data_IF_928833327434
#
_entry.id   IF_928833327434
#
_cell.length_a   1.000
_cell.length_b   1.000
_cell.length_c   1.000
_cell.angle_alpha   90.00
_cell.angle_beta   90.00
_cell.angle_gamma   90.00
#
_symmetry.space_group_name_H-M   'P 1'
#
loop_
_entity.id
_entity.type
_entity.pdbx_description
1 polymer ?
#
# COMPACT_ATOMS: atom_id res chain seq x y z
N UNK A 1 34.68 -10.57 1.92
CA UNK A 1 33.75 -12.19 1.92
C UNK A 1 33.16 -12.42 3.39
N UNK A 2 32.10 -12.03 3.30
CA UNK A 2 31.12 -11.63 4.49
C UNK A 2 29.59 -12.39 3.73
N UNK A 3 29.32 -13.58 4.83
CA UNK A 3 28.07 -14.62 4.56
C UNK A 3 27.33 -13.65 5.38
N UNK A 4 26.31 -13.13 4.53
CA UNK A 4 25.09 -12.80 5.11
C UNK A 4 24.10 -14.20 4.81
N UNK A 5 23.78 -14.70 5.95
CA UNK A 5 22.62 -15.77 5.56
C UNK A 5 21.22 -15.38 5.58
N UNK A 6 20.80 -15.19 4.35
CA UNK A 6 19.75 -14.61 3.82
C UNK A 6 18.87 -16.31 4.04
N UNK A 7 18.19 -15.84 5.35
CA UNK A 7 16.99 -16.74 5.92
C UNK A 7 15.68 -16.64 4.55
N UNK A 8 15.86 -17.35 3.36
CA UNK A 8 14.49 -17.55 2.59
C UNK A 8 14.24 -18.61 4.07
N UNK A 9 12.96 -18.20 4.36
CA UNK A 9 12.36 -18.63 5.28
C UNK A 9 10.85 -19.11 4.67
N UNK A 10 10.39 -20.42 4.52
CA UNK A 10 9.19 -20.76 3.98
C UNK A 10 7.55 -19.97 4.49
N UNK A 11 7.26 -18.90 4.01
CA UNK A 11 5.80 -18.58 4.42
C UNK A 11 4.48 -19.36 3.74
N UNK A 12 4.43 -20.35 5.04
CA UNK A 12 3.51 -21.08 5.17
C UNK A 12 2.16 -20.74 5.59
N UNK A 13 0.94 -19.51 4.81
CA UNK A 13 0.09 -19.39 5.60
C UNK A 13 -1.15 -19.37 3.76
N UNK A 14 -2.09 -20.37 3.81
CA UNK A 14 -2.67 -20.39 2.94
C UNK A 14 -3.81 -21.40 2.82
N UNK A 15 -3.42 -22.27 4.01
CA UNK A 15 -4.53 -23.86 3.53
C UNK A 15 -5.85 -23.97 4.47
N UNK A 16 -7.15 -23.97 3.65
CA UNK A 16 -7.88 -24.53 4.55
C UNK A 16 -7.61 -26.11 4.54
N UNK A 17 -7.84 -27.03 5.67
CA UNK A 17 -8.00 -27.85 6.06
C UNK A 17 -9.96 -28.62 6.39
N UNK A 18 -10.94 -28.78 4.97
CA UNK A 18 -11.66 -29.56 5.36
C UNK A 18 -12.60 -29.53 4.05
N UNK A 19 -12.75 -30.62 3.41
CA UNK A 19 -13.75 -31.12 2.73
C UNK A 19 -13.62 -32.72 2.80
N UNK A 20 -14.28 -33.22 4.09
CA UNK A 20 -14.52 -34.53 3.94
C UNK A 20 -16.15 -34.93 4.91
N UNK A 21 -17.39 -34.43 4.06
CA UNK A 21 -17.85 -35.48 4.17
C UNK A 21 -19.74 -35.26 3.78
N UNK A 22 -20.63 -35.85 3.09
CA UNK A 22 -21.93 -36.05 2.68
C UNK A 22 -22.41 -34.99 1.58
N UNK A 23 -22.54 -35.38 0.41
CA UNK A 23 -23.39 -36.68 0.14
C UNK A 23 -23.82 -37.08 -1.50
N UNK A 24 -23.68 -38.30 -1.96
CA UNK A 24 -24.08 -39.08 -3.10
C UNK A 24 -25.68 -38.65 -3.08
N UNK A 25 -25.56 -39.18 -4.65
CA UNK A 25 -27.32 -39.84 -5.79
C UNK A 25 -27.88 -38.44 -5.80
N UNK A 26 -27.77 -38.29 -6.99
CA UNK A 26 -28.68 -38.86 -7.95
C UNK A 26 -28.56 -38.78 -9.37
N UNK A 27 -28.63 -39.78 -9.81
CA UNK A 27 -28.97 -40.42 -11.55
C UNK A 27 -29.92 -39.98 -12.58
N UNK A 28 -29.90 -39.73 -13.51
CA UNK A 28 -31.35 -39.11 -14.45
C UNK A 28 -30.94 -38.28 -15.52
N UNK A 29 -30.30 -38.83 -16.85
CA UNK A 29 -31.46 -38.94 -17.76
C UNK A 29 -32.61 -38.20 -18.47
N UNK A 30 -32.77 -37.61 -19.45
CA UNK A 30 -32.22 -37.98 -21.19
C UNK A 30 -32.83 -36.83 -21.73
N UNK A 31 -33.10 -36.79 -23.17
CA UNK A 31 -33.58 -36.41 -24.08
C UNK A 31 -32.92 -35.08 -25.09
N UNK A 32 -32.58 -35.21 -25.83
CA UNK A 32 -32.26 -34.10 -27.18
C UNK A 32 -33.76 -34.25 -27.40
N UNK A 33 -34.15 -32.73 -27.76
CA UNK A 33 -35.20 -32.50 -29.07
C UNK A 33 -34.59 -31.41 -30.44
N UNK A 34 -34.19 -31.45 -31.43
CA UNK A 34 -34.26 -30.31 -32.35
C UNK A 34 -35.70 -30.05 -32.76
N UNK A 35 -35.82 -28.82 -32.88
CA UNK A 35 -36.40 -28.97 -34.45
C UNK A 35 -35.50 -27.39 -35.30
N UNK A 36 -35.72 -27.98 -36.25
CA UNK A 36 -35.20 -26.68 -37.62
C UNK A 36 -36.13 -25.05 -38.07
N UNK A 37 -35.36 -24.53 -38.50
CA UNK A 37 -36.00 -23.37 -39.88
C UNK A 37 -36.93 -22.63 -39.56
N UNK A 38 -36.29 -20.96 -39.78
CA UNK A 38 -37.00 -20.24 -41.19
C UNK A 38 -38.16 -19.74 -40.42
N UNK A 39 -38.55 -18.32 -40.99
CA UNK A 39 -37.59 -17.10 -42.00
C UNK A 39 -37.93 -15.37 -41.39
N UNK A 40 -36.67 -15.02 -41.70
CA UNK A 40 -36.78 -13.35 -41.94
C UNK A 40 -37.50 -12.79 -43.08
N UNK A 41 -38.23 -11.72 -42.67
CA UNK A 41 -38.14 -10.89 -43.39
C UNK A 41 -38.43 -8.67 -42.56
N UNK A 42 -38.35 -8.11 -43.49
CA UNK A 42 -36.91 -7.71 -44.99
C UNK A 42 -36.14 -6.54 -43.94
N UNK A 43 -35.06 -5.96 -45.03
CA UNK A 43 -34.75 -4.43 -44.56
C UNK A 43 -35.17 -3.29 -44.72
N UNK A 44 -35.05 -2.67 -43.91
CA UNK A 44 -35.12 -0.73 -43.62
C UNK A 44 -34.18 -0.60 -43.21
N UNK A 45 -33.35 0.26 -44.09
CA UNK A 45 -32.37 1.31 -43.83
C UNK A 45 -32.90 2.38 -43.65
N UNK A 46 -32.48 2.90 -42.09
CA UNK A 46 -32.82 4.12 -41.73
C UNK A 46 -31.50 5.24 -42.05
N UNK A 47 -31.91 6.26 -42.65
CA UNK A 47 -31.25 7.79 -42.49
C UNK A 47 -30.16 7.42 -41.97
N UNK A 48 -29.27 8.42 -42.05
CA UNK A 48 -27.61 8.96 -41.31
C UNK A 48 -28.96 10.50 -40.83
N UNK A 49 -28.85 10.65 -39.47
CA UNK A 49 -28.77 11.97 -39.18
C UNK A 49 -27.55 12.49 -38.75
N UNK A 50 -27.17 13.91 -39.40
CA UNK A 50 -26.23 14.45 -39.73
C UNK A 50 -24.71 14.53 -38.19
N UNK A 51 -24.17 14.95 -38.19
CA UNK A 51 -23.20 14.99 -36.95
C UNK A 51 -23.57 16.15 -36.03
N UNK A 52 -23.67 15.96 -34.99
CA UNK A 52 -23.82 16.97 -34.30
C UNK A 52 -22.86 16.77 -32.94
N UNK A 53 -22.01 17.54 -33.43
CA UNK A 53 -20.61 17.56 -32.21
C UNK A 53 -21.16 18.03 -30.94
N UNK A 54 -20.93 16.84 -29.83
CA UNK A 54 -21.35 17.15 -28.22
C UNK A 54 -20.39 18.59 -28.17
N UNK A 55 -20.81 19.81 -28.29
CA UNK A 55 -20.38 20.69 -27.78
C UNK A 55 -19.24 20.74 -26.56
N UNK A 56 -18.21 21.21 -26.81
CA UNK A 56 -17.40 20.58 -25.69
C UNK A 56 -18.00 21.82 -24.73
N UNK A 57 -17.88 21.10 -23.51
CA UNK A 57 -18.21 21.90 -22.11
C UNK A 57 -16.63 22.12 -21.50
N UNK A 58 -16.17 23.35 -22.24
CA UNK A 58 -15.37 24.25 -21.66
C UNK A 58 -15.44 24.31 -20.26
N UNK A 59 -14.77 23.81 -19.17
CA UNK A 59 -14.60 24.50 -17.60
C UNK A 59 -14.35 23.33 -17.19
N UNK A 60 -13.09 23.96 -16.03
CA UNK A 60 -13.13 22.48 -15.28
C UNK A 60 -11.94 21.35 -15.85
N UNK A 61 -10.58 21.66 -16.01
CA UNK A 61 -9.30 21.71 -14.92
C UNK A 61 -8.16 22.24 -15.43
N UNK A 62 -7.77 22.91 -15.30
CA UNK A 62 -6.27 22.98 -15.65
C UNK A 62 -5.66 22.32 -14.46
N UNK A 63 -5.25 20.91 -14.53
CA UNK A 63 -4.80 20.16 -13.82
C UNK A 63 -3.64 20.17 -13.78
N UNK A 64 -2.70 20.86 -12.35
CA UNK A 64 -1.72 21.58 -12.35
C UNK A 64 -0.72 20.16 -12.41
N UNK A 65 0.50 19.99 -12.90
CA UNK A 65 1.52 19.45 -13.48
C UNK A 65 2.25 19.21 -11.96
N UNK A 66 1.74 18.23 -11.27
CA UNK A 66 2.41 17.60 -9.91
C UNK A 66 3.38 16.78 -10.49
N UNK A 67 4.42 16.60 -9.69
CA UNK A 67 5.56 15.20 -10.07
C UNK A 67 5.61 14.60 -9.26
N UNK A 68 5.64 13.01 -9.59
CA UNK A 68 6.43 11.98 -8.66
C UNK A 68 7.91 11.85 -8.11
N UNK A 69 7.69 11.92 -7.10
CA UNK A 69 9.44 11.77 -6.22
C UNK A 69 9.43 10.08 -5.85
N UNK A 70 10.68 9.59 -5.92
CA UNK A 70 11.26 8.62 -5.08
C UNK A 70 11.99 9.14 -3.98
N UNK A 71 12.23 7.72 -3.07
CA UNK A 71 13.58 7.92 -2.37
C UNK A 71 13.57 6.55 -1.09
N UNK A 72 14.79 5.43 -0.73
CA UNK A 72 14.63 4.69 -0.48
C UNK A 72 15.81 3.74 -1.21
N UNK A 73 15.61 2.86 -0.88
CA UNK A 73 16.21 1.57 -1.48
C UNK A 73 16.00 1.44 -3.05
N UNK A 74 16.79 1.53 -3.89
CA UNK A 74 16.97 1.23 -5.72
C UNK A 74 18.09 -0.21 -6.24
N UNK A 75 18.37 -0.99 -5.39
CA UNK A 75 19.64 -1.53 -5.64
C UNK A 75 19.55 -2.48 -7.07
N UNK A 76 18.13 -2.83 -7.59
CA UNK A 76 17.97 -3.38 -8.87
C UNK A 76 17.46 -2.71 -9.67
N UNK A 77 17.78 -1.50 -9.78
CA UNK A 77 17.47 -0.46 -10.48
C UNK A 77 16.38 0.22 -10.68
N UNK A 78 15.39 0.13 -10.13
CA UNK A 78 14.01 0.41 -9.73
C UNK A 78 13.98 2.46 -9.89
N UNK A 79 13.40 2.92 -10.24
CA UNK A 79 13.33 4.59 -10.96
C UNK A 79 13.14 5.28 -9.85
N UNK A 80 13.63 5.49 -9.05
CA UNK A 80 13.73 6.24 -7.86
C UNK A 80 14.30 8.04 -8.26
N UNK A 81 15.08 8.22 -9.19
CA UNK A 81 15.59 9.03 -9.77
C UNK A 81 16.89 9.00 -10.07
N UNK A 82 18.03 9.85 -10.29
CA UNK A 82 19.27 10.50 -11.26
C UNK A 82 19.81 9.11 -11.81
N UNK A 83 19.92 8.32 -11.71
CA UNK A 83 20.03 6.57 -11.78
C UNK A 83 21.40 6.10 -11.78
N UNK A 84 22.36 6.49 -10.90
CA UNK A 84 23.56 6.12 -10.15
C UNK A 84 23.94 5.31 -8.61
N UNK A 85 22.71 5.47 -7.94
CA UNK A 85 22.61 4.99 -6.83
C UNK A 85 22.15 3.74 -6.12
N UNK A 86 22.63 2.91 -5.75
CA UNK A 86 21.11 2.27 -5.02
C UNK A 86 20.70 2.21 -4.11
N UNK A 87 20.66 3.23 -3.48
CA UNK A 87 19.72 4.01 -2.57
C UNK A 87 19.74 5.45 -2.49
N UNK A 88 18.52 5.97 -2.31
CA UNK A 88 18.11 7.74 -2.35
C UNK A 88 17.79 8.25 -1.41
N UNK A 89 18.72 8.65 -0.51
CA UNK A 89 18.51 9.55 0.92
C UNK A 89 17.29 10.44 1.42
N UNK A 90 17.21 11.25 0.19
CA UNK A 90 16.44 12.60 -0.13
C UNK A 90 15.50 12.37 -1.14
N UNK A 91 13.97 13.15 -1.22
CA UNK A 91 13.48 12.90 -2.08
C UNK A 91 13.60 13.21 -3.61
N UNK A 92 13.90 12.83 -5.14
CA UNK A 92 14.36 12.74 -6.03
C UNK A 92 12.97 12.62 -7.16
N UNK A 93 13.19 13.79 -8.12
CA UNK A 93 12.07 13.40 -9.09
C UNK A 93 12.39 12.12 -9.86
N UNK A 94 10.93 11.16 -10.07
CA UNK A 94 11.14 9.97 -10.69
C UNK A 94 11.46 10.02 -12.62
N UNK A 95 12.65 8.75 -12.36
CA UNK A 95 12.90 8.89 -14.12
C UNK A 95 12.45 7.31 -15.18
N UNK A 96 11.11 8.00 -15.31
CA UNK A 96 10.59 6.78 -15.91
C UNK A 96 10.98 6.60 -17.29
N UNK A 97 11.43 5.71 -18.18
CA UNK A 97 11.50 5.48 -19.73
C UNK A 97 9.98 6.11 -20.20
N UNK A 98 10.21 7.23 -20.91
CA UNK A 98 9.42 7.98 -21.31
C UNK A 98 8.81 9.17 -20.97
N UNK A 99 9.30 9.27 -19.71
CA UNK A 99 9.19 10.80 -18.90
C UNK A 99 8.08 10.13 -17.55
N UNK A 100 8.04 11.02 -16.90
CA UNK A 100 7.47 11.07 -15.06
C UNK A 100 5.39 11.42 -15.42
N UNK A 101 5.29 12.04 -16.71
CA UNK A 101 4.30 13.00 -16.65
C UNK A 101 2.75 11.68 -17.15
N UNK A 102 2.40 11.91 -16.43
CA UNK A 102 1.23 10.70 -16.53
C UNK A 102 1.28 9.82 -15.38
N UNK A 103 2.31 9.62 -14.77
CA UNK A 103 2.10 8.49 -13.25
C UNK A 103 1.30 8.40 -12.67
N UNK A 104 -0.50 8.34 -12.48
CA UNK A 104 -1.16 8.22 -11.47
C UNK A 104 -0.82 6.90 -10.25
N UNK A 105 -0.47 6.23 -10.34
CA UNK A 105 -0.43 5.50 -9.60
C UNK A 105 1.34 4.36 -9.74
N UNK A 106 1.54 4.21 -8.38
CA UNK A 106 2.54 3.55 -8.27
C UNK A 106 2.28 1.94 -7.49
N UNK A 107 2.86 0.65 -7.34
CA UNK A 107 3.01 -0.35 -6.92
C UNK A 107 4.18 -1.05 -7.15
N UNK A 108 4.81 -1.26 -5.72
CA UNK A 108 5.89 -1.12 -5.33
C UNK A 108 6.49 -2.49 -5.04
N UNK A 109 6.80 -3.66 -5.12
CA UNK A 109 7.77 -4.52 -4.80
C UNK A 109 8.85 -4.49 -4.34
N UNK A 110 9.58 -5.42 -3.85
CA UNK A 110 10.66 -5.66 -3.39
C UNK A 110 11.86 -5.30 -4.63
N UNK A 111 12.10 -6.25 -5.86
CA UNK A 111 13.01 -6.28 -6.32
C UNK A 111 12.41 -4.90 -8.02
N UNK A 112 11.25 -4.79 -8.28
CA UNK A 112 10.69 -3.84 -9.25
C UNK A 112 9.53 -3.47 -8.43
N UNK A 113 9.13 -2.43 -9.71
CA UNK A 113 7.96 -1.21 -9.01
C UNK A 113 7.11 -1.13 -10.38
N UNK A 114 5.95 -1.32 -10.37
CA UNK A 114 4.85 -1.19 -11.90
C UNK A 114 4.57 0.47 -11.71
N UNK A 115 4.39 0.90 -12.46
CA UNK A 115 4.02 2.33 -12.72
C UNK A 115 2.64 2.37 -13.52
N UNK A 116 1.73 2.55 -13.36
CA UNK A 116 0.69 3.23 -14.00
C UNK A 116 0.28 4.61 -14.41
N UNK A 117 -0.18 4.69 -15.67
CA UNK A 117 -0.16 6.01 -16.43
C UNK A 117 -1.60 6.24 -16.65
N UNK A 118 -1.97 7.67 -16.67
CA UNK A 118 -3.34 8.33 -17.16
C UNK A 118 -3.83 7.59 -18.35
N UNK A 119 -2.50 7.34 -19.34
CA UNK A 119 -2.73 6.63 -20.94
C UNK A 119 -2.99 5.34 -20.52
N UNK A 120 -3.22 4.37 -19.67
CA UNK A 120 -3.56 3.08 -19.60
C UNK A 120 -2.32 2.38 -19.81
N UNK A 121 -1.41 3.02 -19.60
CA UNK A 121 -0.17 1.96 -19.81
C UNK A 121 0.43 1.67 -18.53
N UNK A 122 0.76 0.46 -18.58
CA UNK A 122 1.92 -0.25 -17.28
C UNK A 122 3.51 -0.33 -17.82
N UNK A 123 4.14 0.51 -16.74
CA UNK A 123 5.77 0.00 -16.74
C UNK A 123 6.27 -0.17 -15.92
N UNK A 124 7.50 -1.46 -16.03
CA UNK A 124 8.07 -1.94 -14.94
C UNK A 124 9.46 -1.25 -14.55
N UNK A 125 10.11 -1.40 -13.40
CA UNK A 125 11.73 -0.87 -13.53
C UNK A 125 12.15 -1.39 -12.50
N UNK A 126 13.17 -2.01 -12.60
CA UNK A 126 13.99 -2.78 -11.91
C UNK A 126 14.25 -4.14 -12.36
N UNK A 127 14.49 -5.44 -11.59
CA UNK A 127 15.15 -6.45 -11.87
C UNK A 127 13.60 -7.05 -12.93
N UNK A 128 12.48 -6.63 -12.51
CA UNK A 128 11.22 -6.73 -13.75
C UNK A 128 11.62 -5.86 -14.99
N UNK A 129 11.21 -5.92 -16.23
CA UNK A 129 11.03 -4.84 -17.28
C UNK A 129 10.00 -5.23 -18.25
N UNK A 130 9.90 -3.85 -18.90
CA UNK A 130 8.40 -4.49 -19.26
C UNK A 130 7.10 -3.28 -20.09
N UNK A 131 6.32 -2.94 -20.52
CA UNK A 131 5.20 -2.59 -20.46
C UNK A 131 3.69 -2.94 -20.74
N UNK A 132 2.93 -2.83 -20.67
CA UNK A 132 1.68 -3.43 -20.80
C UNK A 132 0.45 -1.66 -21.04
N UNK A 133 -0.13 -2.06 -22.45
CA UNK A 133 -0.57 -0.88 -22.98
C UNK A 133 -2.76 -1.68 -22.40
N UNK A 134 -3.68 -0.44 -22.03
CA UNK A 134 -5.08 -1.04 -21.85
C UNK A 134 -5.09 -1.37 -20.13
N UNK A 135 -3.94 -0.96 -19.46
CA UNK A 135 -4.21 -0.84 -17.71
C UNK A 135 -5.07 -0.14 -16.96
N UNK A 136 -5.28 -0.26 -16.70
CA UNK A 136 -6.46 0.54 -15.37
C UNK A 136 -5.69 0.31 -14.14
N UNK A 137 -5.42 -0.48 -13.97
CA UNK A 137 -4.29 -0.66 -12.52
C UNK A 137 -3.37 -2.16 -12.69
N UNK A 138 -2.25 -1.71 -11.56
CA UNK A 138 -1.36 -2.75 -11.35
C UNK A 138 -1.08 -3.29 -9.99
N UNK A 139 -0.62 -4.03 -10.03
CA UNK A 139 -0.49 -4.44 -8.14
C UNK A 139 1.03 -5.94 -8.61
N UNK A 140 1.95 -5.26 -8.27
CA UNK A 140 3.29 -6.03 -8.16
C UNK A 140 3.88 -6.45 -6.69
N UNK A 141 4.25 -7.81 -6.62
CA UNK A 141 4.78 -8.80 -5.85
C UNK A 141 5.85 -9.43 -6.42
N UNK A 142 6.51 -9.89 -5.56
CA UNK A 142 7.60 -11.26 -6.03
C UNK A 142 7.09 -12.59 -6.69
N UNK A 143 6.15 -12.79 -5.80
CA UNK A 143 5.81 -14.33 -6.90
C UNK A 143 4.98 -13.81 -8.12
N UNK A 144 4.04 -12.73 -8.03
CA UNK A 144 2.55 -12.11 -9.37
C UNK A 144 3.20 -10.46 -10.03
N UNK A 145 3.13 -10.29 -10.70
CA UNK A 145 2.56 -9.46 -11.23
C UNK A 145 0.60 -9.33 -11.90
N UNK A 146 0.31 -8.72 -11.22
CA UNK A 146 -1.64 -8.37 -10.98
C UNK A 146 -1.28 -7.35 -12.21
N UNK A 147 -2.44 -7.50 -13.49
CA UNK A 147 -2.48 -6.14 -14.25
C UNK A 147 -4.60 -6.19 -14.43
N UNK A 148 -4.80 -5.29 -13.97
CA UNK A 148 -6.41 -5.04 -13.95
C UNK A 148 -6.22 -4.02 -15.67
N UNK A 149 -7.02 -4.88 -16.76
CA UNK A 149 -7.32 -4.34 -18.32
C UNK A 149 -8.79 -3.89 -18.41
N UNK A 150 -8.71 -2.92 -19.07
CA UNK A 150 -9.88 -2.49 -19.65
C UNK A 150 -10.10 -3.57 -20.70
N UNK A 151 -11.27 -4.40 -21.03
CA UNK A 151 -12.04 -4.96 -21.87
C UNK A 151 -12.25 -4.19 -23.04
N UNK A 152 -12.71 -4.95 -23.97
CA UNK A 152 -14.27 -4.54 -24.87
C UNK A 152 -15.16 -3.90 -24.11
N UNK A 153 -16.16 -3.32 -23.72
CA UNK A 153 -17.14 -2.92 -23.33
C UNK A 153 -16.81 -2.08 -22.18
N UNK A 154 -17.61 -2.68 -20.79
CA UNK A 154 -17.66 -2.24 -19.99
C UNK A 154 -17.15 -3.32 -19.37
N UNK A 155 -16.50 -4.42 -19.89
CA UNK A 155 -16.28 -5.39 -19.00
C UNK A 155 -14.53 -5.32 -18.68
N UNK A 156 -13.64 -5.57 -17.60
CA UNK A 156 -12.27 -5.82 -17.11
C UNK A 156 -12.05 -7.17 -17.02
N UNK A 157 -10.29 -7.13 -17.41
CA UNK A 157 -9.95 -8.52 -17.57
C UNK A 157 -8.89 -8.60 -16.79
N UNK A 158 -9.05 -9.18 -15.19
CA UNK A 158 -7.72 -9.18 -14.91
C UNK A 158 -6.68 -10.54 -15.47
N UNK A 159 -5.46 -10.00 -15.32
CA UNK A 159 -4.55 -10.91 -15.91
C UNK A 159 -2.91 -11.22 -14.43
N UNK A 160 -2.68 -11.87 -14.30
CA UNK A 160 -1.82 -12.70 -13.13
C UNK A 160 -0.06 -13.00 -13.97
N UNK A 161 0.59 -12.36 -14.46
CA UNK A 161 1.70 -12.43 -15.02
C UNK A 161 2.97 -13.02 -13.96
N UNK A 162 3.50 -13.80 -14.52
CA UNK A 162 5.21 -14.10 -13.79
C UNK A 162 5.88 -12.43 -13.81
N UNK A 163 6.44 -11.91 -12.79
CA UNK A 163 7.11 -10.57 -13.19
C UNK A 163 8.29 -10.64 -13.86
N UNK A 164 8.90 -11.77 -14.08
CA UNK A 164 9.94 -12.28 -15.55
C UNK A 164 9.56 -12.24 -17.04
N UNK A 165 8.44 -12.62 -17.19
CA UNK A 165 7.81 -12.54 -18.36
C UNK A 165 8.32 -11.24 -19.53
N UNK A 166 8.55 -9.90 -18.52
CA UNK A 166 8.17 -8.45 -19.74
C UNK A 166 6.85 -8.62 -19.74
N UNK A 167 6.00 -9.23 -19.19
CA UNK A 167 3.99 -9.59 -19.99
C UNK A 167 4.45 -9.52 -21.46
N UNK A 168 5.10 -10.43 -21.92
CA UNK A 168 5.20 -11.28 -23.22
C UNK A 168 4.14 -12.70 -23.17
N UNK A 169 3.57 -13.07 -23.93
CA UNK A 169 3.09 -14.52 -24.16
C UNK A 169 1.83 -14.81 -23.87
N UNK A 170 1.27 -15.63 -22.97
CA UNK A 170 0.15 -15.37 -22.28
C UNK A 170 0.08 -15.19 -20.95
N UNK A 171 -0.95 -15.28 -20.24
CA UNK A 171 -1.05 -14.64 -18.37
C UNK A 171 -0.48 -16.29 -17.88
N UNK A 172 -0.08 -15.93 -16.54
CA UNK A 172 -0.40 -17.01 -15.77
C UNK A 172 -1.68 -17.82 -15.46
N UNK A 173 -2.83 -16.70 -15.52
CA UNK A 173 -4.15 -16.89 -15.44
C UNK A 173 -4.82 -15.56 -15.54
N UNK A 174 -5.64 -15.70 -16.07
CA UNK A 174 -6.99 -14.18 -16.67
C UNK A 174 -7.90 -14.87 -16.03
N UNK A 175 -8.81 -14.03 -15.73
CA UNK A 175 -10.57 -14.01 -15.31
C UNK A 175 -11.17 -12.84 -16.29
N UNK A 176 -12.37 -12.48 -16.31
CA UNK A 176 -12.63 -11.39 -17.01
C UNK A 176 -13.75 -11.39 -15.44
N UNK A 177 -13.33 -9.70 -15.09
CA UNK A 177 -14.37 -9.38 -14.09
C UNK A 177 -15.52 -8.44 -14.67
N UNK A 178 -16.48 -8.99 -13.88
CA UNK A 178 -17.99 -8.36 -14.31
C UNK A 178 -18.20 -7.25 -13.43
N UNK A 179 -18.55 -5.86 -14.29
CA UNK A 179 -18.65 -5.04 -13.30
C UNK A 179 -20.19 -5.45 -13.16
N UNK A 180 -20.39 -4.58 -11.95
CA UNK A 180 -22.00 -4.84 -11.90
C UNK A 180 -23.28 -4.24 -12.69
N UNK A 181 -23.70 -5.15 -12.54
CA UNK A 181 -25.12 -4.52 -13.76
C UNK A 181 -25.96 -3.46 -13.01
N UNK A 182 -25.90 -2.85 -12.23
CA UNK A 182 -26.14 -1.53 -11.42
C UNK A 182 -25.16 -0.65 -11.47
N UNK A 183 -24.98 0.35 -12.31
CA UNK A 183 -23.60 1.54 -12.17
C UNK A 183 -23.78 1.65 -11.02
N UNK A 184 -21.80 2.21 -10.35
CA UNK A 184 -21.77 2.48 -9.32
C UNK A 184 -22.68 3.82 -8.85
N UNK A 185 -23.20 2.98 -7.26
CA UNK A 185 -24.17 4.47 -6.74
C UNK A 185 -23.04 5.18 -6.00
N UNK A 186 -22.95 6.39 -5.93
CA UNK A 186 -21.60 7.40 -5.57
C UNK A 186 -20.87 6.94 -4.46
N UNK A 187 -21.39 5.96 -3.92
CA UNK A 187 -20.39 5.01 -2.55
C UNK A 187 -19.50 4.07 -3.22
N UNK A 188 -20.17 3.67 -4.28
CA UNK A 188 -19.26 2.31 -4.81
C UNK A 188 -17.88 2.75 -5.91
N UNK A 189 -18.14 3.65 -6.24
CA UNK A 189 -16.87 4.71 -6.63
C UNK A 189 -15.98 4.72 -6.10
N UNK A 190 -15.56 4.24 -4.67
CA UNK A 190 -14.80 4.08 -3.45
C UNK A 190 -13.73 2.38 -3.54
N UNK A 191 -14.52 1.07 -3.98
CA UNK A 191 -14.25 0.08 -4.18
C UNK A 191 -12.59 0.06 -4.53
N UNK A 192 -11.89 -0.34 -3.92
CA UNK A 192 -10.33 -0.28 -4.13
C UNK A 192 -9.72 -0.41 -5.38
N UNK A 193 -8.52 0.12 -4.85
CA UNK A 193 -7.17 -0.59 -5.69
C UNK A 193 -7.25 -2.14 -5.46
N UNK A 194 -6.10 -2.65 -6.60
CA UNK A 194 -5.82 -3.81 -6.77
C UNK A 194 -4.80 -3.94 -4.78
N UNK A 195 -4.69 -5.04 -4.62
CA UNK A 195 -5.88 -5.85 -4.75
C UNK A 195 -6.87 -6.89 -4.74
N UNK A 196 -7.64 -5.91 -3.79
CA UNK A 196 -9.63 -5.91 -4.08
C UNK A 196 -9.69 -5.85 -5.43
N UNK A 197 -10.64 -6.03 -5.68
CA UNK A 197 -11.41 -5.80 -6.96
C UNK A 197 -12.73 -5.06 -7.67
N UNK A 198 -12.45 -4.53 -8.82
CA UNK A 198 -13.86 -4.21 -8.54
C UNK A 198 -14.98 -4.82 -8.48
N UNK A 199 -15.68 -3.59 -7.57
CA UNK A 199 -17.20 -4.29 -6.80
C UNK A 199 -17.35 -4.72 -6.06
N UNK A 200 -15.85 -4.86 -4.65
CA UNK A 200 -15.60 -5.41 -3.97
C UNK A 200 -15.89 -6.71 -2.98
N UNK A 201 -16.31 -7.84 -3.82
CA UNK A 201 -16.48 -8.47 -3.28
C UNK A 201 -15.83 -9.81 -3.50
N UNK A 202 -14.49 -9.54 -4.22
CA UNK A 202 -13.71 -10.73 -4.09
C UNK A 202 -12.05 -9.73 -3.77
N UNK A 203 -11.19 -10.40 -3.99
CA UNK A 203 -9.64 -9.68 -4.04
C UNK A 203 -8.76 -10.87 -4.47
N UNK A 204 -7.52 -10.54 -5.06
CA UNK A 204 -6.34 -11.06 -5.79
C UNK A 204 -5.29 -11.59 -4.54
N UNK A 205 -4.89 -12.71 -4.37
CA UNK A 205 -3.78 -13.75 -3.69
C UNK A 205 -2.78 -13.74 -4.37
N UNK A 206 -1.67 -13.50 -4.29
CA UNK A 206 -0.08 -13.68 -4.99
C UNK A 206 -0.38 -15.03 -5.41
N UNK A 207 -0.88 -16.23 -4.61
CA UNK A 207 -0.88 -17.52 -4.50
C UNK A 207 -2.18 -18.25 -5.32
N UNK A 208 -2.02 -19.72 -6.16
CA UNK A 208 -3.35 -19.95 -6.21
C UNK A 208 -4.11 -20.59 -5.19
N UNK A 209 -5.75 -20.36 -5.25
CA UNK A 209 -6.45 -19.90 -6.27
C UNK A 209 -5.93 -17.86 -6.19
N UNK A 210 -5.55 -17.41 -7.14
CA UNK A 210 -5.55 -16.26 -7.10
C UNK A 210 -6.80 -15.58 -6.99
N UNK A 211 -7.88 -15.93 -7.36
CA UNK A 211 -9.05 -15.05 -7.03
C UNK A 211 -10.06 -15.29 -5.70
N UNK A 212 -10.17 -14.85 -4.73
CA UNK A 212 -10.49 -15.24 -3.50
C UNK A 212 -11.72 -14.16 -3.45
N UNK A 213 -13.57 -14.98 -3.13
CA UNK A 213 -14.41 -14.37 -2.94
C UNK A 213 -14.32 -13.84 -1.57
N UNK A 214 -14.90 -12.57 -0.73
CA UNK A 214 -15.41 -12.37 0.33
C UNK A 214 -16.42 -12.51 0.60
N UNK A 215 -17.15 -12.64 2.02
CA UNK A 215 -18.54 -12.84 2.57
C UNK A 215 -19.24 -11.99 1.94
N UNK A 216 -20.50 -12.50 1.03
CA UNK A 216 -21.67 -11.78 0.84
C UNK A 216 -21.90 -10.67 1.44
N UNK A 217 -22.00 -10.53 3.16
CA UNK A 217 -22.31 -9.78 3.74
C UNK A 217 -21.34 -8.16 3.42
N UNK A 218 -20.34 -8.92 3.52
CA UNK A 218 -18.72 -8.14 4.02
C UNK A 218 -18.60 -6.95 2.54
N UNK A 219 -19.39 -5.73 2.93
CA UNK A 219 -18.74 -4.77 1.94
C UNK A 219 -17.98 -3.95 2.26
N UNK A 220 -16.40 -4.47 1.56
CA UNK A 220 -15.38 -4.31 1.54
C UNK A 220 -15.15 -2.90 0.66
N UNK A 221 -13.94 -1.87 1.42
CA UNK A 221 -13.54 -0.62 0.92
C UNK A 221 -12.43 -0.64 0.28
N UNK A 222 -11.50 -0.90 1.13
CA UNK A 222 -9.80 -1.47 0.97
C UNK A 222 -9.10 -2.96 1.87
N UNK A 223 -8.47 -3.20 0.83
CA UNK A 223 -7.74 -4.57 1.48
C UNK A 223 -6.26 -4.17 1.47
N UNK A 224 -5.62 -4.10 2.76
CA UNK A 224 -3.97 -3.64 2.56
C UNK A 224 -3.66 -4.98 2.77
N UNK A 225 -1.99 -5.59 2.33
CA UNK A 225 -1.36 -7.01 2.46
C UNK A 225 -0.08 -6.32 3.57
N UNK A 226 0.21 -6.69 4.59
CA UNK A 226 1.58 -6.71 4.71
C UNK A 226 2.19 -8.16 4.30
N UNK A 227 3.25 -8.18 5.10
CA UNK A 227 4.14 -9.58 5.08
C UNK A 227 3.42 -10.70 4.98
N UNK A 228 2.68 -10.72 5.91
CA UNK A 228 2.42 -11.57 6.44
C UNK A 228 0.82 -11.98 6.84
N UNK A 229 0.19 -10.78 7.15
CA UNK A 229 -1.08 -10.55 7.31
C UNK A 229 -2.08 -10.22 6.23
N UNK A 230 -3.21 -9.63 6.31
CA UNK A 230 -3.67 -8.26 6.04
C UNK A 230 -4.73 -7.56 6.27
N UNK A 231 -5.36 -6.34 6.19
CA UNK A 231 -6.25 -5.26 6.84
C UNK A 231 -7.17 -5.24 5.93
N UNK A 232 -8.46 -5.60 6.42
CA UNK A 232 -9.24 -4.81 5.49
C UNK A 232 -10.45 -3.78 5.95
N UNK A 233 -10.78 -3.25 5.43
CA UNK A 233 -11.32 -1.82 5.55
C UNK A 233 -13.00 -2.02 4.99
N UNK A 234 -13.95 -2.31 5.64
CA UNK A 234 -15.35 -2.15 5.19
C UNK A 234 -16.08 -0.47 4.98
N UNK A 235 -17.21 -0.84 4.20
CA UNK A 235 -18.18 0.23 3.99
C UNK A 235 -18.89 1.06 5.36
N UNK A 236 -18.78 0.19 6.10
CA UNK A 236 -19.40 0.68 7.86
C UNK A 236 -18.28 1.58 8.53
N UNK A 237 -16.62 1.29 8.08
CA UNK A 237 -15.48 1.90 8.70
C UNK A 237 -14.86 0.76 9.62
N UNK A 238 -15.69 0.09 9.60
CA UNK A 238 -14.63 -1.38 10.44
C UNK A 238 -13.38 -1.74 9.72
N UNK A 239 -12.79 -2.27 10.64
CA UNK A 239 -11.62 -3.06 10.20
C UNK A 239 -11.51 -4.49 10.96
N UNK A 240 -11.13 -5.25 9.79
CA UNK A 240 -10.93 -6.84 9.95
C UNK A 240 -9.50 -6.91 9.73
N UNK A 241 -8.34 -8.36 10.51
CA UNK A 241 -7.48 -8.43 9.87
C UNK A 241 -7.71 -9.93 10.32
N UNK A 242 -6.60 -10.51 9.64
CA UNK A 242 -6.23 -11.66 9.69
C UNK A 242 -4.57 -12.30 9.47
N UNK A 243 -4.57 -13.55 8.96
CA UNK A 243 -2.71 -13.87 8.52
C UNK A 243 -2.22 -14.40 10.45
N UNK A 244 -0.43 -14.77 10.08
CA UNK A 244 0.19 -14.54 11.19
C UNK A 244 0.11 -13.14 12.31
N UNK A 245 0.41 -13.58 13.64
CA UNK A 245 0.07 -12.72 14.54
C UNK A 245 0.92 -12.66 15.63
N UNK A 246 1.97 -13.45 15.24
CA UNK A 246 3.12 -13.21 16.57
C UNK A 246 4.04 -12.59 16.63
N UNK A 247 3.98 -11.77 16.03
CA UNK A 247 4.21 -10.15 16.22
C UNK A 247 3.35 -8.51 16.86
N UNK A 248 2.15 -8.89 17.31
CA UNK A 248 0.81 -8.45 17.47
C UNK A 248 0.04 -7.83 15.78
N UNK A 249 0.67 -8.23 15.16
CA UNK A 249 0.27 -7.57 14.01
C UNK A 249 -1.29 -7.36 13.19
N UNK A 250 -2.24 -8.29 14.22
CA UNK A 250 -3.56 -8.22 14.32
C UNK A 250 -4.38 -7.68 15.10
N UNK A 251 -3.73 -6.94 15.87
CA UNK A 251 -4.08 -6.25 16.96
C UNK A 251 -5.48 -6.59 18.00
N UNK A 252 -5.27 -7.68 17.97
CA UNK A 252 -6.53 -8.64 18.89
C UNK A 252 -5.80 -8.46 20.50
N UNK A 253 -4.69 -8.00 20.81
CA UNK A 253 -4.23 -8.37 22.01
C UNK A 253 -3.64 -9.41 22.51
N UNK A 254 -3.28 -10.24 21.23
CA UNK A 254 -2.89 -11.59 21.06
C UNK A 254 -1.58 -12.16 20.05
N UNK A 255 -0.65 -13.12 20.28
CA UNK A 255 0.24 -13.11 19.08
C UNK A 255 0.19 -14.37 18.29
N UNK A 256 -1.48 -14.82 18.20
CA UNK A 256 -1.81 -15.67 18.15
C UNK A 256 -1.54 -15.93 16.25
N UNK A 257 -2.81 -16.71 15.37
CA UNK A 257 -2.58 -16.47 13.43
C UNK A 257 -4.10 -16.47 14.04
N UNK A 258 -4.53 -15.80 13.49
CA UNK A 258 -6.52 -15.82 12.38
C UNK A 258 -6.10 -16.34 11.16
N UNK A 259 -6.86 -17.26 10.83
CA UNK A 259 -6.93 -18.14 9.38
C UNK A 259 -7.85 -16.76 8.56
N UNK A 260 -8.81 -16.57 9.23
CA UNK A 260 -10.11 -15.89 8.61
C UNK A 260 -10.43 -14.32 9.13
N UNK A 261 -10.82 -13.99 8.31
CA UNK A 261 -10.77 -12.38 8.60
C UNK A 261 -11.26 -12.31 10.12
N UNK A 262 -10.96 -11.70 11.13
CA UNK A 262 -11.76 -11.34 12.33
C UNK A 262 -11.96 -9.54 12.50
N UNK A 263 -12.80 -9.44 13.22
CA UNK A 263 -13.35 -7.76 13.64
C UNK A 263 -12.54 -7.40 14.80
N UNK A 264 -11.63 -6.25 14.18
CA UNK A 264 -11.07 -5.67 15.09
C UNK A 264 -11.63 -4.92 16.27
N UNK A 265 -12.10 -5.55 17.37
CA UNK A 265 -13.20 -5.25 18.69
C UNK A 265 -12.66 -4.55 19.23
N UNK A 266 -11.32 -3.76 19.63
CA UNK A 266 -10.38 -2.62 20.23
C UNK A 266 -11.19 -1.21 19.46
N UNK A 267 -11.60 -1.54 17.46
CA UNK A 267 -11.57 0.13 17.08
C UNK A 267 -13.11 -0.02 17.37
N UNK A 268 -14.06 -0.54 17.57
CA UNK A 268 -15.04 -1.01 16.77
C UNK A 268 -16.25 0.18 17.84
N UNK A 269 -16.85 0.74 16.76
CA UNK A 269 -17.53 2.35 16.86
C UNK A 269 -16.85 3.40 16.81
N UNK A 270 -15.48 3.09 16.26
CA UNK A 270 -14.47 4.46 15.81
C UNK A 270 -14.72 4.06 14.42
N UNK A 271 -15.13 4.98 13.45
CA UNK A 271 -14.78 4.94 12.04
C UNK A 271 -14.25 5.36 11.39
N UNK A 272 -13.55 3.96 10.59
CA UNK A 272 -11.90 3.96 10.32
C UNK A 272 -12.23 4.53 8.37
N UNK A 273 -11.56 5.61 8.06
CA UNK A 273 -11.11 6.38 6.83
C UNK A 273 -10.00 5.40 5.52
N UNK A 274 -8.81 5.00 6.55
CA UNK A 274 -7.65 4.33 5.61
C UNK A 274 -7.20 3.05 6.72
N UNK A 275 -6.51 2.27 5.38
CA UNK A 275 -5.12 1.35 6.27
C UNK A 275 -4.41 1.40 5.50
N UNK A 276 -3.51 0.80 6.37
CA UNK A 276 -1.83 0.65 5.80
C UNK A 276 -1.58 -0.66 6.14
N UNK A 277 -0.92 -1.79 6.03
CA UNK A 277 -0.04 -3.15 6.56
C UNK A 277 1.25 -2.84 5.71
N UNK A 278 1.96 -3.06 6.95
CA UNK A 278 3.79 -3.35 6.85
C UNK A 278 4.23 -4.80 6.89
N UNK A 279 5.50 -4.92 7.22
CA UNK A 279 6.40 -6.03 7.33
C UNK A 279 5.15 -6.59 8.49
N UNK A 280 5.49 -6.36 9.31
CA UNK A 280 4.73 -6.62 10.51
C UNK A 280 3.91 -5.87 11.55
N UNK A 281 3.75 -4.72 11.08
CA UNK A 281 2.76 -3.58 11.30
C UNK A 281 1.70 -3.03 10.88
N UNK A 282 0.58 -2.54 11.40
CA UNK A 282 -0.39 -2.07 10.78
C UNK A 282 -0.81 -0.63 11.59
N UNK A 283 -1.74 -0.13 10.34
CA UNK A 283 -2.22 1.19 11.02
C UNK A 283 -3.40 1.67 10.02
N UNK A 284 -4.09 2.25 11.06
CA UNK A 284 -6.12 2.71 10.66
C UNK A 284 -5.44 4.11 10.74
N UNK A 285 -6.45 4.90 10.18
CA UNK A 285 -6.97 6.42 10.15
C UNK A 285 -7.90 6.54 10.57
N UNK A 286 -8.87 7.15 11.46
CA UNK A 286 -10.21 7.55 11.63
C UNK A 286 -10.60 8.64 10.72
N UNK A 287 -12.11 8.76 10.60
CA UNK A 287 -12.70 9.70 9.80
C UNK A 287 -12.23 11.18 10.34
N UNK A 288 -11.59 11.26 11.62
CA UNK A 288 -11.38 12.24 12.54
C UNK A 288 -10.16 12.98 12.60
N UNK A 289 -8.80 11.73 11.80
CA UNK A 289 -7.85 11.93 10.96
C UNK A 289 -6.62 11.28 12.82
N UNK A 290 -7.51 10.37 13.81
CA UNK A 290 -6.64 9.81 14.27
C UNK A 290 -6.22 9.01 14.09
N UNK A 291 -4.73 8.77 14.28
CA UNK A 291 -3.41 7.77 14.18
C UNK A 291 -3.79 6.49 15.03
N UNK A 292 -4.26 5.21 14.71
CA UNK A 292 -4.12 3.95 15.36
C UNK A 292 -3.21 3.18 14.45
N UNK A 293 -2.29 2.68 15.41
CA UNK A 293 -0.95 1.69 15.42
C UNK A 293 -0.58 0.76 16.54
N UNK A 294 0.11 -0.66 16.09
CA UNK A 294 -0.10 -1.71 16.10
C UNK A 294 1.19 -2.82 15.64
N UNK A 295 1.76 -3.80 15.99
CA UNK A 295 2.45 -4.36 15.57
C UNK A 295 3.82 -4.82 16.28
N UNK A 296 4.42 -4.81 15.34
CA UNK A 296 6.32 -5.12 15.85
C UNK A 296 7.25 -3.92 15.92
N UNK A 297 7.85 -3.38 16.78
CA UNK A 297 8.25 -2.04 17.06
C UNK A 297 10.11 -1.62 17.30
N UNK A 298 10.73 -2.66 16.78
CA UNK A 298 12.00 -2.56 17.23
C UNK A 298 12.87 -2.12 16.47
N UNK A 299 11.91 -1.37 15.26
CA UNK A 299 12.65 -0.20 14.22
C UNK A 299 12.05 0.95 14.41
N UNK A 300 11.70 1.10 15.13
CA UNK A 300 10.48 2.30 15.87
C UNK A 300 9.70 2.71 15.01
N UNK A 301 9.11 1.73 14.18
CA UNK A 301 7.80 1.92 13.18
C UNK A 301 6.59 2.07 13.87
N UNK A 302 6.25 2.08 14.76
CA UNK A 302 4.93 2.60 15.80
C UNK A 302 5.26 3.82 16.21
N UNK A 303 6.18 4.26 15.91
CA UNK A 303 6.47 5.43 17.03
C UNK A 303 6.70 5.79 17.87
N UNK A 304 6.61 4.16 19.17
CA UNK A 304 6.95 3.89 20.54
C UNK A 304 7.99 3.61 20.78
N UNK A 305 8.73 4.14 22.28
CA UNK A 305 9.58 4.23 22.70
C UNK A 305 10.36 2.64 22.45
N UNK A 306 11.70 2.60 21.87
CA UNK A 306 12.47 1.51 21.69
C UNK A 306 14.08 1.61 22.72
N UNK A 307 14.55 0.43 22.76
CA UNK A 307 15.84 0.04 23.51
C UNK A 307 17.19 0.44 22.08
N UNK A 308 16.44 0.10 21.05
CA UNK A 308 17.77 0.00 19.70
C UNK A 308 18.32 1.25 19.55
N UNK A 309 16.93 2.43 19.51
CA UNK A 309 17.42 3.87 19.51
C UNK A 309 17.90 4.21 20.49
N UNK A 310 17.61 3.73 21.74
CA UNK A 310 18.18 4.61 23.31
C UNK A 310 19.53 4.09 23.50
N UNK A 311 20.07 3.38 23.16
CA UNK A 311 21.46 2.87 23.02
C UNK A 311 22.31 2.95 22.11
N UNK A 312 21.46 3.11 20.39
CA UNK A 312 22.39 4.24 19.67
C UNK A 312 22.47 5.76 19.80
N UNK A 313 21.79 6.32 20.37
CA UNK A 313 21.95 7.73 20.95
C UNK A 313 22.86 7.86 22.25
N UNK A 314 23.19 6.77 23.14
CA UNK A 314 24.44 6.45 23.90
C UNK A 314 25.28 6.72 23.48
N UNK A 315 25.76 5.77 22.33
CA UNK A 315 27.20 5.74 21.88
C UNK A 315 27.73 6.54 21.24
N UNK A 316 26.50 7.71 20.46
CA UNK A 316 27.10 8.77 19.38
C UNK A 316 27.46 10.13 20.17
N UNK A 317 26.49 9.58 21.89
CA UNK A 317 27.26 11.05 22.67
C UNK A 317 28.03 10.74 23.64
N UNK A 318 28.37 9.25 23.78
CA UNK A 318 29.69 9.26 24.37
C UNK A 318 31.28 9.54 23.98
N UNK A 319 30.97 9.34 22.25
CA UNK A 319 32.29 9.86 21.03
C UNK A 319 32.61 11.17 20.87
N UNK A 320 31.89 12.38 21.40
CA UNK A 320 31.61 13.44 21.14
C UNK A 320 32.12 14.69 22.60
N UNK A 321 32.52 13.23 23.97
CA UNK A 321 33.48 13.81 25.09
C UNK A 321 34.58 13.04 25.37
N UNK A 322 35.47 13.37 24.62
CA UNK A 322 36.46 13.08 24.91
C UNK A 322 37.95 13.73 24.65
N UNK A 323 38.01 15.44 25.49
CA UNK A 323 39.65 15.40 26.07
C UNK A 323 39.00 16.58 27.05
N UNK A 324 39.73 16.30 28.29
CA UNK A 324 39.56 17.47 29.56
C UNK A 324 40.19 18.75 29.64
N UNK A 325 40.32 19.90 30.36
CA UNK A 325 39.86 19.26 32.15
C UNK A 325 39.98 20.96 32.33
N UNK A 326 38.99 21.95 33.06
CA UNK A 326 39.34 22.47 34.18
C UNK A 326 38.15 23.27 34.71
N UNK A 327 38.16 22.95 35.92
CA UNK A 327 37.94 24.09 37.32
C UNK A 327 36.09 24.32 37.39
N UNK A 328 35.45 23.65 38.86
CA UNK A 328 34.44 24.73 39.33
C UNK A 328 32.98 24.05 39.25
N UNK A 329 32.54 23.10 40.27
CA UNK A 329 31.32 23.06 40.67
C UNK A 329 30.45 23.87 40.74
N UNK A 330 28.73 23.87 40.00
CA UNK A 330 27.62 24.10 40.51
C UNK A 330 26.85 23.06 40.32
N UNK A 331 26.27 22.01 41.56
CA UNK A 331 25.54 21.41 41.64
C UNK A 331 24.51 21.63 41.87
N UNK A 332 23.11 22.10 41.52
CA UNK A 332 21.85 22.00 41.18
C UNK A 332 21.07 20.83 41.50
N UNK A 333 21.51 19.76 42.29
CA UNK A 333 20.58 18.93 42.33
C UNK A 333 18.98 19.29 42.62
N UNK A 334 17.83 18.98 41.91
CA UNK A 334 16.43 18.81 42.61
C UNK A 334 16.18 16.83 41.85
N UNK A 335 16.66 16.17 42.80
CA UNK A 335 16.13 15.16 42.79
C UNK A 335 14.68 14.70 42.95
N UNK A 336 14.15 13.83 42.38
CA UNK A 336 12.40 13.80 42.53
C UNK A 336 11.48 13.80 41.24
N UNK A 337 11.40 12.79 40.63
CA UNK A 337 10.85 11.38 40.90
C UNK A 337 11.51 10.28 40.48
N UNK A 338 11.16 9.19 40.91
CA UNK A 338 11.77 7.86 40.62
C UNK A 338 11.44 7.54 39.11
N UNK A 339 12.70 7.70 38.52
CA UNK A 339 12.78 7.86 36.72
C UNK A 339 13.11 6.27 36.38
N UNK A 340 11.94 5.51 36.86
CA UNK A 340 11.98 4.13 36.05
C UNK A 340 12.34 4.26 34.72
N UNK A 341 13.79 3.42 33.67
CA UNK A 341 13.20 3.76 32.09
C UNK A 341 11.85 4.10 32.00
N UNK A 342 11.35 4.78 30.84
CA UNK A 342 10.26 4.17 30.34
C UNK A 342 10.27 2.93 29.55
N UNK A 343 9.36 1.91 30.19
CA UNK A 343 9.05 0.74 29.37
C UNK A 343 8.78 0.61 28.11
N UNK A 344 10.19 0.18 27.23
CA UNK A 344 10.45 0.13 25.95
C UNK A 344 9.46 -1.05 25.62
N UNK A 345 8.86 -0.52 24.41
CA UNK A 345 7.95 -1.79 23.65
C UNK A 345 8.58 -2.06 22.15
N UNK A 346 8.87 -3.42 22.76
CA UNK A 346 8.67 -4.38 21.17
C UNK A 346 8.31 -4.90 20.09
N UNK A 347 6.66 -4.98 21.23
CA UNK A 347 5.46 -5.22 20.13
C UNK A 347 4.57 -5.02 20.93
N UNK A 348 3.92 -4.42 20.34
CA UNK A 348 2.45 -3.58 20.97
C UNK A 348 0.95 -4.35 19.58
N UNK A 349 0.27 -5.65 20.59
CA UNK A 349 -0.74 -6.37 20.33
C UNK A 349 -1.82 -5.61 20.22
N UNK A 350 -1.99 -4.78 20.61
CA UNK A 350 -3.08 -3.97 20.31
C UNK A 350 -3.28 -2.41 19.80
N UNK A 351 -4.25 -1.80 19.21
CA UNK A 351 -4.07 -0.81 18.80
C UNK A 351 -4.08 0.37 19.38
N UNK A 352 -2.57 1.30 19.16
CA UNK A 352 -2.28 2.40 20.20
C UNK A 352 -2.84 3.87 19.39
N UNK A 353 -2.91 4.93 20.70
CA UNK A 353 -3.09 5.84 19.69
C UNK A 353 -1.94 6.83 19.40
N UNK A 354 -1.35 7.43 18.23
CA UNK A 354 -0.68 7.78 17.82
C UNK A 354 -1.16 9.84 17.82
N UNK A 355 -0.35 10.47 18.43
CA UNK A 355 -0.36 11.87 18.42
C UNK A 355 0.61 12.17 17.33
N UNK A 356 0.39 12.98 15.87
CA UNK A 356 0.99 13.99 15.42
C UNK A 356 1.18 15.09 16.25
N UNK A 357 1.92 15.94 15.59
CA UNK A 357 2.52 17.13 15.82
C UNK A 357 1.07 18.21 16.02
N UNK A 358 0.44 18.81 17.01
CA UNK A 358 -0.65 19.54 17.66
C UNK A 358 -1.23 20.26 16.05
N UNK A 359 -2.19 20.21 15.54
CA UNK A 359 -3.06 20.87 14.59
C UNK A 359 -2.98 19.88 13.37
N UNK A 360 -1.81 18.77 13.08
CA UNK A 360 -1.78 18.29 11.46
C UNK A 360 -2.85 16.58 12.12
N UNK A 361 -4.26 17.46 11.32
CA UNK A 361 -4.82 16.23 10.81
C UNK A 361 -4.40 15.35 9.49
N UNK A 362 -4.64 13.49 9.78
CA UNK A 362 -3.93 12.67 8.82
C UNK A 362 -4.90 12.57 7.86
N UNK A 363 -4.59 12.23 7.01
CA UNK A 363 -5.98 11.95 5.79
C UNK A 363 -5.10 10.67 4.84
N UNK A 364 -3.43 10.11 4.78
CA UNK A 364 -3.41 9.23 4.57
C UNK A 364 -2.44 8.54 5.26
N UNK A 365 -2.50 7.18 5.49
CA UNK A 365 -1.39 6.02 5.66
C UNK A 365 -0.86 5.62 4.62
N UNK A 366 0.57 5.07 4.80
CA UNK A 366 1.48 3.82 3.77
C UNK A 366 2.54 3.39 4.56
N UNK A 367 2.40 1.85 4.76
CA UNK A 367 3.51 1.19 5.01
C UNK A 367 4.65 0.45 4.22
N UNK A 368 5.86 0.14 4.80
CA UNK A 368 6.64 -0.26 4.16
C UNK A 368 6.97 -1.64 5.02
N UNK A 369 8.18 -2.07 4.83
CA UNK A 369 8.45 -3.55 5.77
C UNK A 369 8.56 -3.28 7.06
N UNK A 370 9.06 -1.32 7.33
CA UNK A 370 9.32 -1.68 8.64
C UNK A 370 9.68 0.09 9.13
N UNK A 371 8.72 0.93 8.48
CA UNK A 371 8.93 2.01 8.10
C UNK A 371 7.42 2.80 7.59
N UNK A 372 6.90 3.54 8.60
CA UNK A 372 5.53 3.83 8.23
C UNK A 372 5.38 5.56 7.51
N UNK A 373 4.64 6.23 7.16
CA UNK A 373 4.68 7.43 6.24
C UNK A 373 3.02 8.12 6.43
N UNK A 374 2.89 9.06 6.80
CA UNK A 374 1.22 9.82 7.03
C UNK A 374 1.48 11.05 6.70
N UNK A 375 0.71 11.58 5.69
CA UNK A 375 0.69 12.41 5.18
C UNK A 375 -1.05 13.48 5.65
N UNK A 376 -0.55 14.55 5.91
CA UNK A 376 -1.68 15.36 6.29
C UNK A 376 -2.39 16.25 5.41
N UNK A 377 -3.37 16.56 5.74
CA UNK A 377 -4.31 17.82 5.28
C UNK A 377 -4.03 18.83 4.29
N UNK A 378 -2.81 19.49 5.32
CA UNK A 378 -1.91 20.33 4.77
C UNK A 378 -1.22 20.09 3.90
N UNK A 379 -0.80 19.14 3.63
CA UNK A 379 -0.07 18.43 2.41
C UNK A 379 1.17 18.44 2.67
N UNK A 380 1.58 17.89 4.48
CA UNK A 380 3.18 17.72 5.15
C UNK A 380 3.04 15.78 5.34
N UNK A 381 4.33 15.27 5.07
CA UNK A 381 4.82 14.21 5.20
C UNK A 381 5.18 14.16 6.22
N UNK A 382 5.54 13.10 6.86
CA UNK A 382 5.73 12.45 7.85
C UNK A 382 6.22 10.87 7.89
N UNK A 383 7.37 10.70 8.18
CA UNK A 383 7.99 9.41 8.14
C UNK A 383 8.71 8.81 9.23
N UNK A 384 8.68 7.74 9.68
CA UNK A 384 9.76 7.31 11.13
C UNK A 384 9.66 5.85 10.32
N UNK A 385 10.58 5.15 11.27
CA UNK A 385 10.60 3.65 11.69
C UNK A 385 12.27 3.61 10.93
N UNK A 386 12.86 2.25 10.17
CA UNK A 386 14.09 1.75 9.89
C UNK A 386 14.43 3.03 8.69
N UNK A 387 15.36 3.44 8.79
CA UNK A 387 15.86 4.36 7.56
C UNK A 387 17.16 3.95 7.38
N UNK A 388 17.90 2.73 6.99
CA UNK A 388 19.15 2.45 6.62
C UNK A 388 19.14 2.11 5.10
N UNK A 389 18.00 2.33 4.69
CA UNK A 389 18.33 2.69 2.92
C UNK A 389 17.78 3.99 2.50
N UNK A 390 17.58 4.72 3.24
CA UNK A 390 17.11 6.39 2.94
C UNK A 390 15.74 6.23 2.64
N UNK A 391 14.93 5.61 3.35
CA UNK A 391 13.12 5.58 2.56
C UNK A 391 12.44 6.00 3.79
N UNK A 392 13.37 6.76 4.54
CA UNK A 392 12.47 7.94 5.61
C UNK A 392 12.18 9.53 4.18
N UNK A 393 13.49 9.83 3.88
CA UNK A 393 13.66 10.83 3.04
C UNK A 393 14.46 11.77 3.89
N UNK A 394 14.85 11.93 4.99
CA UNK A 394 15.39 13.10 5.82
C UNK A 394 16.90 13.06 5.35
N UNK A 395 17.11 12.94 4.45
CA UNK A 395 19.11 13.33 3.60
C UNK A 395 20.20 12.47 4.50
N UNK A 396 19.69 11.09 5.22
CA UNK A 396 20.60 10.22 5.77
C UNK A 396 19.99 9.18 5.96
N UNK A 397 20.29 8.15 7.06
CA UNK A 397 20.24 6.83 6.74
C UNK A 397 19.63 6.60 8.02
N UNK A 398 19.48 7.83 8.92
CA UNK A 398 19.01 7.29 10.51
C UNK A 398 17.64 7.15 10.91
N UNK A 399 17.44 6.25 11.50
CA UNK A 399 16.14 5.26 11.87
C UNK A 399 15.26 6.03 13.49
N UNK A 400 14.54 6.36 13.08
CA UNK A 400 13.27 7.21 13.86
C UNK A 400 12.68 6.18 14.68
N UNK A 401 12.08 6.67 15.96
CA UNK A 401 11.06 6.13 16.72
C UNK A 401 10.14 7.02 16.67
N UNK A 402 10.16 8.07 15.84
CA UNK A 402 8.92 9.24 16.69
C UNK A 402 8.51 9.83 15.15
N UNK A 403 7.30 10.24 14.67
CA UNK A 403 7.05 10.99 13.18
C UNK A 403 7.82 12.31 12.84
N UNK A 404 8.98 12.28 11.96
CA UNK A 404 9.86 13.30 11.74
C UNK A 404 9.02 13.46 10.34
N UNK A 405 9.22 14.95 9.99
CA UNK A 405 8.77 15.65 8.88
C UNK A 405 9.56 15.50 7.85
N UNK A 406 9.17 15.57 6.36
CA UNK A 406 10.20 15.42 5.42
C UNK A 406 10.05 17.05 4.80
N UNK A 407 11.27 17.60 5.54
CA UNK A 407 11.63 19.06 4.72
C UNK A 407 11.60 19.76 3.45
N UNK A 408 12.12 18.71 2.91
CA UNK A 408 12.59 18.73 1.23
C UNK A 408 10.99 19.35 0.53
N UNK A 409 9.92 18.57 1.16
CA UNK A 409 9.04 19.22 0.37
C UNK A 409 8.35 20.68 0.69
N UNK A 410 8.79 20.92 2.04
CA UNK A 410 8.49 22.14 2.99
C UNK A 410 9.47 23.07 1.38
N UNK A 411 10.61 22.93 2.30
CA UNK A 411 11.76 23.46 1.38
C UNK A 411 11.94 24.28 -0.24
N UNK A 412 10.95 22.98 -0.82
CA UNK A 412 10.66 23.13 -2.02
C UNK A 412 9.21 24.14 -2.31
N UNK A 413 8.32 24.01 -1.25
CA UNK A 413 7.44 24.52 -1.25
C UNK A 413 6.20 23.65 -2.42
N UNK A 414 6.42 22.60 -2.13
CA UNK A 414 5.24 21.59 -2.34
C UNK A 414 4.75 20.92 -1.58
N UNK A 415 3.10 20.91 -1.63
CA UNK A 415 1.87 19.59 -1.64
C UNK A 415 2.29 18.58 -1.72
N UNK A 416 2.23 17.71 -0.67
CA UNK A 416 2.41 16.03 -1.55
C UNK A 416 0.66 16.16 -1.13
N UNK A 417 0.33 14.84 -2.29
CA UNK A 417 -1.09 14.50 -2.68
C UNK A 417 -1.51 13.19 -2.35
N UNK A 418 -0.55 12.14 -2.59
CA UNK A 418 0.18 10.91 -2.04
C UNK A 418 1.16 10.24 -1.87
N UNK A 419 1.24 9.45 -0.87
CA UNK A 419 2.48 8.79 -0.34
C UNK A 419 2.19 6.98 -0.96
N UNK A 420 2.98 6.03 -1.36
CA UNK A 420 2.95 5.07 -1.38
C UNK A 420 4.39 4.35 -0.77
N UNK A 421 4.17 3.34 -0.19
CA UNK A 421 5.38 2.71 0.73
C UNK A 421 5.45 1.32 -0.44
N UNK A 422 6.41 0.83 -0.54
CA UNK A 422 6.74 -0.17 -0.87
C UNK A 422 7.92 -0.45 0.35
N UNK A 423 8.67 -2.01 -0.13
CA UNK A 423 9.09 -2.77 0.98
C UNK A 423 10.37 -1.96 1.35
N UNK A 424 10.94 -1.15 0.87
CA UNK A 424 12.12 -0.15 1.32
C UNK A 424 12.42 0.77 0.53
N UNK A 425 11.43 1.55 0.28
CA UNK A 425 10.66 2.66 -0.97
C UNK A 425 9.82 3.37 -0.64
N UNK A 426 9.82 4.76 -0.74
CA UNK A 426 8.49 5.94 -0.71
C UNK A 426 8.43 6.57 -1.66
N UNK A 427 7.60 6.56 -2.34
CA UNK A 427 7.02 7.29 -3.58
C UNK A 427 5.49 8.27 -3.41
N UNK A 428 5.97 9.59 -4.00
CA UNK A 428 5.42 11.18 -3.12
C UNK A 428 5.23 11.25 -4.33
N UNK A 429 3.49 11.84 -4.77
CA UNK A 429 3.38 12.58 -5.48
C UNK A 429 2.88 13.83 -5.29
N UNK A 430 3.62 15.36 -5.59
CA UNK A 430 3.78 16.23 -5.05
C UNK A 430 3.47 17.04 -5.87
N UNK A 431 3.21 18.53 -5.78
CA UNK A 431 2.03 19.83 -6.57
C UNK A 431 2.83 20.89 -6.26
N UNK A 432 3.18 21.90 -6.69
CA UNK A 432 3.49 23.17 -6.07
C UNK A 432 2.61 23.91 -5.57
N UNK A 433 3.13 24.77 -4.39
CA UNK A 433 1.79 25.35 -3.44
C UNK A 433 1.57 26.83 -4.17
N UNK A 434 0.33 26.71 -3.80
CA UNK A 434 -0.23 28.17 -4.51
C UNK A 434 0.53 29.08 -3.45
N UNK A 435 1.06 30.28 -4.34
CA UNK A 435 1.63 31.59 -3.88
C UNK A 435 0.24 31.93 -3.35
N UNK A 436 -0.14 32.05 -2.03
CA UNK A 436 -1.24 32.70 -1.61
C UNK A 436 -1.17 34.52 -1.88
#
# INVERSE_FOLDING_TARGET
>A
MMHLEFSLLPLSVLLPACVRAAAASRKGSSETISPDSCPNPPSRRPRQPGRSQPRALRGMDEERRGTWFGFGFCGFGQALGSGLGRQVHSPEPLRTPGGSLGVCRVSASWSYTAFVTRGGQVQLSGAAGGTADGCTDAWASEELLVLLRAGPGAGAELQAWAPGSAMRGDPLWSQAVQEAEHGPSRDETQAGLLPLLPCARAYVSPRPPFYRPLAPTLRARRLELGAEHALLLDAAGQVFSWGAGRHGQLGHGTLEAEPEPRLLEALQGLRMAEVAAGGWHSVCLSETGDIYIWGWNESGQLALPTKSLAEDGKTTAGEASGLEEDGSEVKRGSAGEDGAPAPFIAVQPFPALLDLSPGSEAVKVSCGSRHTAVLTRTGELYTWGWGKYGQLGHKDTTTLDRPCRVEYFVDKQLQVRTVSCGPWNTYVYAVEKEKS
#
